data_IF_344645403602
#
_entry.id   IF_344645403602
#
_cell.length_a   1.000
_cell.length_b   1.000
_cell.length_c   1.000
_cell.angle_alpha   90.00
_cell.angle_beta   90.00
_cell.angle_gamma   90.00
#
_symmetry.space_group_name_H-M   'P 1'
#
loop_
_entity.id
_entity.type
_entity.pdbx_description
1 polymer ?
#
# COMPACT_ATOMS: atom_id res chain seq x y z
N UNK A 1 3.55 -5.14 -12.07
CA UNK A 1 3.70 -3.82 -13.00
C UNK A 1 5.35 -3.62 -12.20
N UNK A 2 5.56 -3.36 -11.10
CA UNK A 2 6.53 -2.65 -10.65
C UNK A 2 7.89 -3.53 -10.44
N UNK A 3 7.95 -4.90 -10.31
CA UNK A 3 8.82 -6.11 -10.21
C UNK A 3 9.16 -5.96 -11.39
N UNK A 4 8.86 -5.82 -12.38
CA UNK A 4 9.63 -6.10 -13.87
C UNK A 4 10.30 -4.96 -14.64
N UNK A 5 10.31 -3.63 -13.57
CA UNK A 5 11.56 -2.54 -14.08
C UNK A 5 12.22 -2.69 -13.09
N UNK A 6 12.28 -3.34 -11.91
CA UNK A 6 12.99 -3.91 -10.81
C UNK A 6 13.88 -4.69 -11.36
N UNK A 7 13.46 -5.84 -11.96
CA UNK A 7 14.20 -7.04 -12.83
C UNK A 7 15.12 -7.01 -13.99
N UNK A 8 14.52 -5.67 -14.67
CA UNK A 8 14.85 -5.15 -15.70
C UNK A 8 16.10 -4.00 -15.58
N UNK A 9 16.31 -3.83 -14.19
CA UNK A 9 17.28 -2.70 -13.66
C UNK A 9 18.26 -3.64 -12.80
N UNK A 10 18.04 -4.74 -12.49
CA UNK A 10 19.01 -5.06 -11.79
C UNK A 10 19.61 -5.98 -12.93
N UNK A 11 19.07 -6.58 -14.15
CA UNK A 11 20.00 -7.43 -14.91
C UNK A 11 20.93 -6.41 -15.85
N UNK A 12 20.37 -5.15 -16.19
CA UNK A 12 21.14 -4.03 -16.80
C UNK A 12 22.33 -3.56 -15.37
N UNK A 13 22.61 -3.92 -14.38
CA UNK A 13 23.53 -3.78 -13.33
C UNK A 13 23.43 -2.04 -12.64
N UNK A 14 22.04 -1.34 -13.42
CA UNK A 14 21.72 -0.02 -12.55
C UNK A 14 21.49 -0.01 -11.12
N UNK A 15 22.44 -0.47 -10.39
CA UNK A 15 21.88 -0.42 -8.71
C UNK A 15 21.14 0.68 -8.11
N UNK A 16 21.43 2.01 -8.59
CA UNK A 16 20.92 2.85 -8.52
C UNK A 16 19.06 2.66 -8.25
N UNK A 17 18.99 2.46 -9.77
CA UNK A 17 17.31 2.46 -9.91
C UNK A 17 16.74 1.15 -9.32
N UNK A 18 17.39 0.09 -9.23
CA UNK A 18 16.85 -1.34 -8.14
C UNK A 18 16.90 -0.65 -7.20
N UNK A 19 17.63 0.00 -6.09
CA UNK A 19 17.38 0.50 -4.89
C UNK A 19 16.28 1.39 -4.63
N UNK A 20 15.90 2.23 -5.77
CA UNK A 20 15.09 3.36 -5.98
C UNK A 20 13.94 2.95 -6.05
N UNK A 21 13.70 1.51 -6.67
CA UNK A 21 12.44 0.48 -7.41
C UNK A 21 11.89 -0.35 -6.09
N UNK A 22 13.06 -0.72 -5.34
CA UNK A 22 12.47 -1.22 -4.03
C UNK A 22 11.76 -0.61 -3.08
N UNK A 23 12.12 0.78 -2.73
CA UNK A 23 11.04 1.72 -1.95
C UNK A 23 9.53 1.30 -2.57
N UNK A 24 9.21 1.68 -3.73
CA UNK A 24 8.14 1.11 -4.45
C UNK A 24 7.84 0.03 -4.47
N UNK A 25 8.34 -1.33 -4.55
CA UNK A 25 7.98 -2.64 -4.24
C UNK A 25 7.19 -2.69 -2.42
N UNK A 26 8.08 -2.32 -1.83
CA UNK A 26 8.09 -2.49 -0.57
C UNK A 26 6.45 -1.80 0.44
N UNK A 27 6.16 -0.64 -0.15
CA UNK A 27 5.01 0.43 -0.04
C UNK A 27 3.69 -0.33 -1.31
N UNK A 28 4.14 -0.56 -2.37
CA UNK A 28 3.13 -1.67 -2.85
C UNK A 28 2.59 -2.65 -2.22
N UNK A 29 3.24 -3.57 -1.21
CA UNK A 29 3.15 -4.31 -0.46
C UNK A 29 2.20 -4.27 0.67
N UNK A 30 2.22 -3.00 1.15
CA UNK A 30 1.65 -2.78 1.91
C UNK A 30 0.47 -1.88 1.75
N UNK A 31 0.63 -0.96 0.71
CA UNK A 31 -1.05 -1.00 0.36
C UNK A 31 -1.58 -2.13 -0.16
N UNK A 32 -1.35 -3.15 -0.91
CA UNK A 32 -2.04 -4.51 -0.82
C UNK A 32 -2.81 -4.59 0.25
N UNK A 33 -1.91 -4.87 1.25
CA UNK A 33 -2.70 -5.43 2.58
C UNK A 33 -3.50 -4.70 3.32
N UNK A 34 -3.29 -3.03 3.15
CA UNK A 34 -4.07 -2.63 3.77
C UNK A 34 -5.27 -2.82 2.80
N UNK A 35 -5.44 -2.16 1.63
CA UNK A 35 -6.95 -2.83 0.25
C UNK A 35 -7.48 -4.50 1.21
N UNK A 36 -7.07 -5.06 1.34
CA UNK A 36 -7.27 -6.34 1.51
C UNK A 36 -7.80 -6.15 3.24
N UNK A 37 -7.26 -5.96 3.76
CA UNK A 37 -8.22 -5.90 4.83
C UNK A 37 -9.35 -4.71 4.96
N UNK A 38 -9.62 -4.15 4.24
CA UNK A 38 -10.89 -3.28 4.21
C UNK A 38 -11.62 -3.93 3.45
N UNK A 39 -11.04 -4.70 2.66
CA UNK A 39 -12.28 -5.76 1.43
C UNK A 39 -12.59 -6.98 2.50
N UNK A 40 -11.83 -7.53 3.25
CA UNK A 40 -12.26 -8.10 4.53
C UNK A 40 -13.36 -7.87 5.28
N UNK A 41 -12.77 -6.55 5.96
CA UNK A 41 -13.68 -5.73 6.64
C UNK A 41 -15.20 -5.45 6.56
N UNK A 42 -15.05 -5.19 5.12
CA UNK A 42 -16.05 -5.16 4.24
C UNK A 42 -17.21 -6.46 4.04
N UNK A 43 -16.49 -7.10 3.68
CA UNK A 43 -17.36 -8.60 3.27
C UNK A 43 -17.68 -8.94 5.00
N UNK A 44 -17.58 -8.87 6.09
CA UNK A 44 -17.51 -9.35 7.11
C UNK A 44 -18.70 -8.61 7.30
N UNK A 45 -19.00 -7.22 7.12
CA UNK A 45 -19.78 -6.16 7.47
C UNK A 45 -21.32 -6.73 5.96
N UNK A 46 -20.95 -6.63 5.06
CA UNK A 46 -22.12 -7.46 4.70
C UNK A 46 -23.25 -5.49 3.98
N UNK A 47 -24.19 -6.26 4.45
CA UNK A 47 -25.38 -4.91 3.77
C UNK A 47 -25.74 -4.48 5.67
N UNK A 48 -25.18 -4.44 6.24
CA UNK A 48 -25.20 -3.51 7.19
C UNK A 48 -25.11 -2.06 7.54
N UNK A 49 -25.60 -1.45 6.94
CA UNK A 49 -25.75 0.11 7.05
C UNK A 49 -25.09 1.22 7.85
N UNK A 50 -25.09 0.38 9.30
CA UNK A 50 -24.98 1.20 10.55
C UNK A 50 -23.38 0.93 10.65
N UNK A 51 -22.80 -0.32 10.26
CA UNK A 51 -21.76 -0.89 10.43
C UNK A 51 -20.33 -0.52 9.47
N UNK A 52 -21.27 -0.29 8.33
CA UNK A 52 -20.68 0.81 6.95
C UNK A 52 -20.61 1.90 7.54
N UNK A 53 -21.76 2.95 8.05
CA UNK A 53 -21.23 4.20 8.46
C UNK A 53 -20.11 4.39 9.48
N UNK A 54 -20.17 3.14 10.53
CA UNK A 54 -19.14 3.19 11.50
C UNK A 54 -17.54 2.82 11.13
N UNK A 55 -17.53 2.25 9.96
CA UNK A 55 -16.36 2.27 8.96
C UNK A 55 -15.92 3.29 8.52
N UNK A 56 -16.76 4.26 7.79
CA UNK A 56 -16.40 5.38 6.95
C UNK A 56 -16.15 6.04 8.25
N UNK A 57 -16.68 6.57 8.96
CA UNK A 57 -16.24 7.24 10.67
C UNK A 57 -14.72 6.89 10.49
N UNK A 58 -14.50 5.09 10.93
CA UNK A 58 -12.94 4.95 10.98
C UNK A 58 -11.84 5.35 10.45
N UNK A 59 -12.17 5.50 8.99
CA UNK A 59 -11.17 5.80 7.71
C UNK A 59 -11.09 7.14 7.58
N UNK A 60 -12.48 7.88 8.11
CA UNK A 60 -12.07 9.28 8.09
C UNK A 60 -10.88 10.25 8.96
N UNK A 61 -10.74 9.08 9.85
CA UNK A 61 -9.43 9.51 10.87
C UNK A 61 -8.06 8.74 10.78
N UNK A 62 -7.73 8.43 9.33
CA UNK A 62 -6.68 7.94 8.65
C UNK A 62 -6.31 9.34 8.35
N UNK A 63 -4.53 9.52 8.53
CA UNK A 63 -3.48 10.30 8.70
C UNK A 63 -2.73 9.49 7.46
N UNK A 64 -1.89 10.31 6.47
CA UNK A 64 -1.11 9.97 5.63
C UNK A 64 0.20 10.36 6.46
N UNK A 65 0.87 9.18 6.38
CA UNK A 65 1.98 9.42 6.92
C UNK A 65 3.04 9.46 5.72
N UNK A 66 4.09 9.93 5.38
CA UNK A 66 4.67 9.66 4.51
C UNK A 66 6.17 9.46 4.26
N UNK A 67 6.61 7.89 4.60
CA UNK A 67 7.47 7.31 4.83
C UNK A 67 8.72 8.09 4.28
N UNK A 68 9.41 8.72 3.29
CA UNK A 68 10.06 9.06 2.42
C UNK A 68 10.55 10.26 3.10
N UNK A 69 9.57 11.09 4.44
CA UNK A 69 10.16 12.54 4.79
C UNK A 69 10.51 12.00 6.22
N UNK A 70 10.64 10.76 6.78
CA UNK A 70 11.18 10.23 8.34
C UNK A 70 12.50 9.93 7.78
N UNK A 71 13.04 9.40 6.98
CA UNK A 71 14.46 8.78 6.16
C UNK A 71 15.44 9.69 6.37
N UNK A 72 15.39 10.38 6.95
CA UNK A 72 16.64 11.22 7.12
C UNK A 72 17.00 12.30 8.27
#
# INVERSE_FOLDING_TARGET
MIHKCYEVAVEERDHATANMLQWFINEQAEEEQNALTLIDQLNLIGENGQAIYLLDKELATRVFVDATKTAN
#
